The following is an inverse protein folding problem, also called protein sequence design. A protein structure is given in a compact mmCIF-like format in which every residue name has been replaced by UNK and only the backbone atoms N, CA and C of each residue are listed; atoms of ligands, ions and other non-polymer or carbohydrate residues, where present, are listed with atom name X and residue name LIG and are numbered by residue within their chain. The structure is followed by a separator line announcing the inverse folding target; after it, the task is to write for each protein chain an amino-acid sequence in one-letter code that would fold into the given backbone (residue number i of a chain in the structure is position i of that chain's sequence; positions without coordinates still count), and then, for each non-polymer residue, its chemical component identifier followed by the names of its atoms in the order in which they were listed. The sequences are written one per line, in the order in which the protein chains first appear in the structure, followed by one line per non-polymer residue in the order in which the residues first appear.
data_IF_320899681071
#
_entry.id   IF_320899681071
#
_cell.length_a   1.000
_cell.length_b   1.000
_cell.length_c   1.000
_cell.angle_alpha   90.00
_cell.angle_beta   90.00
_cell.angle_gamma   90.00
#
_symmetry.space_group_name_H-M   'P 1'
#
loop_
_entity.id
_entity.type
_entity.pdbx_description
1 polymer ?
#
# COMPACT_ATOMS: atom_id res chain seq x y z
N UNK A 1 30.64 11.95 -25.99
CA UNK A 1 31.94 11.08 -24.93
C UNK A 1 30.45 9.89 -24.68
N UNK A 2 30.89 9.05 -25.18
CA UNK A 2 29.74 7.95 -24.44
C UNK A 2 29.85 8.13 -23.01
N UNK A 3 28.21 8.13 -22.78
CA UNK A 3 27.99 7.94 -20.95
C UNK A 3 28.47 6.70 -20.56
N UNK A 4 29.05 6.92 -19.88
CA UNK A 4 29.73 5.81 -19.03
C UNK A 4 28.55 5.38 -18.29
N UNK A 5 28.29 3.86 -18.41
CA UNK A 5 27.16 3.37 -18.17
C UNK A 5 27.22 3.00 -16.49
N UNK A 6 26.85 3.43 -15.61
CA UNK A 6 27.07 3.22 -14.10
C UNK A 6 25.49 2.84 -13.81
N UNK A 7 24.80 2.71 -12.33
CA UNK A 7 23.81 2.72 -11.72
C UNK A 7 22.80 4.11 -11.81
N UNK A 8 23.69 4.87 -11.87
CA UNK A 8 23.20 6.92 -11.67
C UNK A 8 22.50 7.21 -13.50
N UNK A 9 23.06 6.49 -14.18
CA UNK A 9 22.76 6.55 -15.55
C UNK A 9 21.87 6.03 -15.72
N UNK A 10 21.94 4.50 -15.45
CA UNK A 10 21.25 3.31 -15.74
C UNK A 10 19.37 4.18 -14.82
N UNK A 11 19.19 4.48 -13.57
CA UNK A 11 18.55 5.16 -12.85
C UNK A 11 17.70 6.14 -13.35
N UNK A 12 18.55 7.34 -13.84
CA UNK A 12 17.88 8.21 -14.96
C UNK A 12 17.23 8.16 -16.04
N UNK A 13 18.06 6.94 -16.78
CA UNK A 13 17.43 6.61 -18.19
C UNK A 13 15.90 5.64 -17.64
N UNK A 14 16.05 4.66 -16.79
CA UNK A 14 15.04 4.22 -16.65
C UNK A 14 13.84 4.88 -15.91
N UNK A 15 13.67 5.93 -15.17
CA UNK A 15 13.03 6.77 -14.92
C UNK A 15 12.50 7.99 -15.47
N UNK A 16 12.94 8.27 -16.92
CA UNK A 16 12.69 9.07 -17.95
C UNK A 16 11.81 7.98 -18.85
N UNK A 17 12.09 6.91 -18.89
CA UNK A 17 11.62 6.06 -19.82
C UNK A 17 9.84 6.10 -19.26
N UNK A 18 9.94 5.49 -17.80
CA UNK A 18 8.83 5.33 -16.96
C UNK A 18 8.32 6.69 -17.16
N UNK A 19 8.21 7.84 -17.08
CA UNK A 19 7.59 9.20 -17.05
C UNK A 19 7.26 9.62 -18.72
N UNK A 20 7.96 8.77 -19.58
CA UNK A 20 7.72 8.88 -21.20
C UNK A 20 6.17 7.92 -21.09
N UNK A 21 5.94 6.74 -20.50
CA UNK A 21 5.27 5.75 -20.49
C UNK A 21 3.98 6.57 -19.69
N UNK A 22 3.81 7.29 -19.05
CA UNK A 22 2.93 8.77 -18.38
C UNK A 22 2.53 8.25 -17.06
N UNK A 23 4.15 7.39 -16.28
CA UNK A 23 3.92 7.30 -14.88
C UNK A 23 4.56 8.81 -14.33
N UNK A 24 3.69 8.88 -13.11
CA UNK A 24 4.32 9.80 -11.95
C UNK A 24 5.21 9.46 -11.72
N UNK A 25 6.35 11.08 -11.56
CA UNK A 25 7.51 10.54 -10.68
C UNK A 25 7.81 11.30 -9.72
N UNK A 26 8.22 11.07 -8.57
CA UNK A 26 8.49 12.05 -7.41
C UNK A 26 9.83 11.35 -7.22
N UNK A 27 10.44 12.46 -6.87
CA UNK A 27 11.91 12.34 -5.73
C UNK A 27 11.12 11.25 -4.69
N UNK A 28 12.02 10.45 -3.84
CA UNK A 28 12.19 9.91 -2.74
C UNK A 28 12.23 10.54 -1.50
N UNK A 29 12.84 11.82 -1.67
CA UNK A 29 13.36 12.91 -0.32
C UNK A 29 12.50 13.97 -0.67
N UNK A 30 11.49 13.88 -1.73
CA UNK A 30 10.44 14.70 -1.48
C UNK A 30 8.90 14.36 -1.47
N UNK A 31 9.16 13.13 -0.96
CA UNK A 31 7.85 12.17 -0.51
C UNK A 31 7.57 12.56 0.61
N UNK A 32 6.33 12.84 0.95
CA UNK A 32 5.44 13.27 2.75
C UNK A 32 5.36 11.61 3.02
N UNK A 33 6.31 11.78 3.99
CA UNK A 33 6.12 10.75 4.96
C UNK A 33 6.55 10.40 6.53
N UNK A 34 5.75 10.25 7.09
CA UNK A 34 6.39 9.78 9.03
C UNK A 34 7.64 9.64 9.16
N UNK A 35 8.93 9.69 8.90
CA UNK A 35 10.09 9.46 8.95
C UNK A 35 10.52 8.32 8.32
N UNK A 36 10.95 7.53 8.29
CA UNK A 36 11.49 5.98 7.73
C UNK A 36 10.03 5.12 7.75
N UNK A 37 9.01 4.97 7.66
CA UNK A 37 7.84 4.42 7.99
C UNK A 37 7.81 3.51 6.01
N UNK A 38 7.37 2.32 5.75
CA UNK A 38 7.18 2.22 4.57
C UNK A 38 6.04 1.79 3.91
N UNK A 39 5.28 2.59 4.66
CA UNK A 39 3.78 2.91 3.60
C UNK A 39 3.27 4.73 3.77
N UNK A 40 3.67 5.30 2.23
CA UNK A 40 3.14 6.39 2.60
C UNK A 40 1.64 6.75 2.85
N UNK A 41 1.10 6.82 3.63
CA UNK A 41 0.02 7.21 4.66
C UNK A 41 -1.24 8.13 3.62
N UNK A 42 -0.37 9.11 3.38
CA UNK A 42 -1.58 9.99 2.33
C UNK A 42 -1.82 9.36 1.06
N UNK A 43 -0.65 8.63 0.63
CA UNK A 43 -1.01 7.92 -0.75
C UNK A 43 -1.76 6.74 -1.03
N UNK A 44 -1.43 6.09 0.25
CA UNK A 44 -2.75 4.74 0.77
C UNK A 44 -4.14 4.88 1.21
N UNK A 45 -4.12 6.39 1.89
CA UNK A 45 -5.35 6.89 1.76
C UNK A 45 -6.07 6.99 0.89
N UNK A 46 -5.77 8.29 0.14
CA UNK A 46 -5.85 8.58 -1.40
C UNK A 46 -6.85 7.00 -2.26
N UNK A 47 -5.82 6.55 -2.19
CA UNK A 47 -5.71 5.23 -3.00
C UNK A 47 -7.16 4.28 -2.77
N UNK A 48 -7.41 4.11 -1.08
CA UNK A 48 -8.55 3.69 -0.43
C UNK A 48 -9.61 3.77 -0.65
N UNK A 49 -9.27 5.20 -0.77
CA UNK A 49 -10.96 6.10 -1.04
C UNK A 49 -11.07 5.83 -2.21
N UNK A 50 -10.42 6.06 -3.42
CA UNK A 50 -10.46 6.09 -4.89
C UNK A 50 -10.76 4.57 -5.02
N UNK A 51 -10.30 3.22 -4.84
CA UNK A 51 -10.55 2.06 -4.92
C UNK A 51 -11.61 1.34 -4.47
N UNK A 52 -12.02 1.74 -2.78
CA UNK A 52 -12.76 1.04 -2.42
C UNK A 52 -14.65 1.86 -1.96
N UNK A 53 -14.49 3.08 -2.20
CA UNK A 53 -15.48 4.05 -2.19
C UNK A 53 -15.98 5.26 -3.00
N UNK A 54 -14.82 4.96 -3.79
CA UNK A 54 -15.21 5.87 -4.99
C UNK A 54 -16.59 5.45 -5.76
N UNK A 55 -16.72 6.56 -6.85
CA UNK A 55 -17.98 5.92 -7.75
C UNK A 55 -17.63 5.26 -8.45
N UNK A 56 -17.81 3.82 -8.88
CA UNK A 56 -17.49 3.23 -9.49
C UNK A 56 -18.94 2.77 -10.44
N UNK A 57 -19.36 3.44 -12.06
CA UNK A 57 -20.43 3.16 -12.66
C UNK A 57 -20.48 1.55 -12.60
N UNK A 58 -19.44 0.73 -12.46
CA UNK A 58 -20.27 -0.53 -12.24
C UNK A 58 -20.67 -1.09 -11.47
N UNK A 59 -21.65 -1.85 -11.73
CA UNK A 59 -23.07 -2.05 -10.40
C UNK A 59 -22.90 -3.31 -9.53
N UNK A 60 -21.08 -3.54 -9.54
CA UNK A 60 -20.44 -4.71 -8.68
C UNK A 60 -19.63 -3.66 -7.36
N UNK A 61 -20.05 -2.47 -6.88
CA UNK A 61 -19.54 -1.75 -6.03
C UNK A 61 -19.28 -2.78 -4.92
N UNK A 62 -18.02 -3.19 -4.70
CA UNK A 62 -17.58 -4.01 -3.62
C UNK A 62 -17.96 -3.53 -2.18
N UNK A 63 -18.99 -2.53 -1.87
CA UNK A 63 -18.86 -1.85 -0.63
C UNK A 63 -20.22 -0.94 -0.86
N UNK A 64 -20.93 -1.32 0.08
CA UNK A 64 -22.40 -0.45 0.33
C UNK A 64 -21.75 1.40 -0.04
N UNK A 65 -22.45 2.12 0.01
CA UNK A 65 -22.91 3.59 0.90
C UNK A 65 -22.20 3.73 2.13
N UNK A 66 -20.91 3.97 2.61
CA UNK A 66 -20.19 4.34 3.89
C UNK A 66 -20.23 5.53 3.85
N UNK A 67 -20.81 6.09 5.32
CA UNK A 67 -20.68 7.75 5.50
C UNK A 67 -19.41 7.90 5.56
N UNK A 68 -18.02 8.83 5.57
CA UNK A 68 -16.99 9.13 5.45
C UNK A 68 -16.12 8.70 6.49
N UNK A 69 -16.97 8.94 7.79
CA UNK A 69 -16.28 8.25 9.44
C UNK A 69 -15.78 6.88 9.17
N UNK A 70 -17.16 6.41 9.02
CA UNK A 70 -17.14 5.08 8.77
C UNK A 70 -15.96 4.41 7.48
N UNK A 71 -15.88 5.08 6.44
CA UNK A 71 -14.58 4.98 5.88
C UNK A 71 -12.99 5.08 6.12
N UNK A 72 -12.91 6.02 6.71
CA UNK A 72 -12.12 6.24 7.75
C UNK A 72 -11.72 5.07 8.54
N UNK A 73 -12.44 4.79 9.34
CA UNK A 73 -11.86 3.71 10.66
C UNK A 73 -11.98 2.76 9.72
N UNK A 74 -11.96 2.33 8.36
CA UNK A 74 -11.98 0.67 7.73
C UNK A 74 -10.48 1.41 7.50
N UNK A 75 -9.89 2.28 6.74
CA UNK A 75 -8.61 2.78 6.26
C UNK A 75 -8.06 2.58 6.96
N UNK A 76 -8.34 3.36 8.52
CA UNK A 76 -7.14 3.07 9.77
C UNK A 76 -7.11 2.03 10.39
N UNK A 77 -8.06 0.89 10.26
CA UNK A 77 -8.19 -0.19 10.50
C UNK A 77 -6.77 -1.58 9.56
N UNK A 78 -7.29 -1.13 8.53
CA UNK A 78 -6.73 -2.05 7.55
C UNK A 78 -4.85 -1.32 7.38
N UNK A 79 -4.87 0.04 7.26
CA UNK A 79 -3.41 0.63 7.75
C UNK A 79 -2.25 -0.22 9.24
N UNK A 80 -3.57 -0.11 10.15
CA UNK A 80 -3.05 -0.92 11.56
C UNK A 80 -2.77 -2.26 11.31
N UNK A 81 -3.50 -3.47 10.21
CA UNK A 81 -2.94 -4.68 9.91
C UNK A 81 -2.21 -4.69 8.83
N UNK A 82 -1.78 -3.91 8.17
CA UNK A 82 -0.61 -3.71 7.30
C UNK A 82 0.79 -3.22 8.42
N UNK A 83 0.84 -2.25 9.03
CA UNK A 83 1.77 -2.05 10.15
C UNK A 83 2.57 -3.54 10.80
N UNK A 84 1.28 -3.85 11.50
CA UNK A 84 1.13 -5.17 12.10
C UNK A 84 2.46 -6.42 11.04
N UNK A 85 2.23 -6.48 10.60
CA UNK A 85 3.08 -7.17 9.37
C UNK A 85 4.34 -6.85 9.72
N UNK A 86 5.02 -5.72 10.37
CA UNK A 86 6.61 -5.75 10.81
C UNK A 86 6.50 -6.70 12.15
N UNK A 87 5.52 -6.99 12.68
CA UNK A 87 6.00 -7.80 13.95
C UNK A 87 6.07 -9.23 13.59
N UNK A 88 6.00 -9.85 12.32
CA UNK A 88 5.89 -11.07 11.95
C UNK A 88 6.96 -11.68 11.40
N UNK A 89 7.13 -12.99 11.79
CA UNK A 89 8.31 -13.76 11.09
C UNK A 89 8.08 -13.31 9.37
N UNK A 90 9.13 -13.07 8.91
CA UNK A 90 9.59 -13.23 7.50
C UNK A 90 8.68 -13.78 6.41
N UNK A 91 8.80 -15.42 6.87
CA UNK A 91 7.64 -15.76 5.81
C UNK A 91 5.72 -15.60 6.39
N UNK A 92 6.13 -15.37 7.39
CA UNK A 92 4.74 -15.59 7.01
C UNK A 92 4.13 -14.15 7.24
N UNK A 93 4.74 -13.05 7.44
CA UNK A 93 4.63 -11.26 6.77
C UNK A 93 4.27 -11.43 5.27
N UNK A 94 4.98 -12.07 4.84
CA UNK A 94 5.32 -11.83 3.33
C UNK A 94 4.09 -12.82 2.61
N UNK A 95 3.68 -13.90 3.45
CA UNK A 95 2.35 -14.80 2.52
C UNK A 95 1.35 -13.70 3.19
N UNK A 96 1.30 -13.26 4.45
CA UNK A 96 -0.06 -11.78 4.50
C UNK A 96 -0.06 -11.08 3.54
N UNK A 97 1.17 -10.16 3.37
CA UNK A 97 1.06 -9.42 2.52
C UNK A 97 0.53 -9.93 1.40
N UNK A 98 1.34 -10.62 1.08
CA UNK A 98 0.66 -11.46 -0.48
C UNK A 98 -1.00 -11.05 -0.86
N UNK A 99 -1.30 -12.42 0.42
CA UNK A 99 -2.71 -12.49 0.72
C UNK A 99 -3.31 -10.77 0.80
N UNK A 100 -2.88 -10.24 1.22
CA UNK A 100 -3.69 -8.76 1.38
C UNK A 100 -3.86 -7.83 -0.39
N UNK A 101 -2.82 -7.92 -0.39
CA UNK A 101 -2.21 -7.54 -2.20
C UNK A 101 -3.44 -8.15 -3.48
N UNK A 102 -3.59 -9.20 -3.17
CA UNK A 102 -4.32 -9.93 -3.94
C UNK A 102 -5.85 -10.21 -3.78
N UNK A 103 -6.19 -10.38 -2.37
CA UNK A 103 -7.97 -10.36 -2.44
C UNK A 103 -8.49 -9.57 -1.30
N UNK A 104 -7.22 -8.98 -0.61
CA UNK A 104 -8.04 -7.63 0.12
C UNK A 104 -7.63 -7.72 1.33
N UNK A 105 -7.86 -6.76 2.26
CA UNK A 105 -7.71 -6.77 3.90
C UNK A 105 -9.64 -7.40 4.22
N UNK A 106 -9.44 -8.43 5.37
CA UNK A 106 -10.48 -8.46 5.97
C UNK A 106 -11.05 -7.88 7.09
N UNK A 107 -11.99 -6.67 7.29
CA UNK A 107 -12.78 -6.34 8.15
C UNK A 107 -13.77 -5.95 8.53
N UNK A 108 -14.16 -5.72 9.12
CA UNK A 108 -15.56 -5.83 9.86
C UNK A 108 -16.70 -4.23 9.74
N UNK A 109 -17.95 -4.17 9.46
CA UNK A 109 -18.87 -3.22 9.55
C UNK A 109 -20.16 -3.72 10.59
N UNK A 110 -20.85 -2.65 11.43
CA UNK A 110 -21.68 -3.27 11.99
C UNK A 110 -22.82 -2.07 11.24
N UNK A 111 -23.63 -2.44 10.52
CA UNK A 111 -24.92 -1.42 10.02
C UNK A 111 -26.46 -2.01 10.60
N UNK A 112 -26.82 -1.03 11.33
CA UNK A 112 -27.98 -1.24 11.66
C UNK A 112 -28.06 -2.96 12.72
N UNK A 113 -27.22 -2.89 13.63
CA UNK A 113 -26.79 -3.81 14.61
C UNK A 113 -26.53 -5.37 14.06
N UNK A 114 -26.21 -5.33 12.37
CA UNK A 114 -25.50 -6.57 11.90
C UNK A 114 -24.34 -6.31 11.78
N UNK A 115 -23.39 -7.28 12.40
CA UNK A 115 -21.91 -6.92 11.67
C UNK A 115 -21.59 -8.01 10.70
N UNK A 116 -20.90 -7.43 9.59
CA UNK A 116 -21.13 -7.91 8.69
C UNK A 116 -19.60 -7.88 8.20
N UNK A 117 -18.80 -9.29 7.32
CA UNK A 117 -17.45 -9.03 6.67
C UNK A 117 -17.37 -8.16 5.50
N UNK A 118 -16.47 -7.67 5.42
CA UNK A 118 -16.33 -6.54 4.22
C UNK A 118 -14.51 -7.07 3.56
N UNK A 119 -14.09 -6.80 2.22
CA UNK A 119 -12.74 -6.64 1.93
C UNK A 119 -12.41 -5.64 1.63
N UNK A 120 -11.59 -4.74 2.11
CA UNK A 120 -10.51 -3.67 1.17
C UNK A 120 -9.93 -3.87 0.59
N UNK A 121 -9.96 -3.79 -0.79
CA UNK A 121 -8.77 -4.11 -1.70
C UNK A 121 -7.86 -2.97 -1.47
N UNK A 122 -6.14 -3.71 -1.94
CA UNK A 122 -5.15 -2.75 -1.92
C UNK A 122 -5.28 -2.18 -3.56
N UNK A 123 -5.47 -3.07 -4.58
CA UNK A 123 -5.36 -3.16 -5.83
C UNK A 123 -6.79 -3.39 -6.62
N UNK A 124 -6.69 -2.23 -7.49
CA UNK A 124 -8.42 -2.25 -8.66
C UNK A 124 -7.80 -3.70 -9.43
N UNK A 125 -7.92 -4.47 -9.76
CA UNK A 125 -7.58 -5.64 -10.68
C UNK A 125 -8.62 -5.66 -11.94
N UNK A 126 -9.99 -4.90 -11.20
CA UNK A 126 -11.50 -4.98 -12.24
C UNK A 126 -11.09 -3.88 -13.08
N UNK A 127 -10.96 -2.53 -12.81
CA UNK A 127 -9.98 -1.39 -13.36
C UNK A 127 -9.07 -0.86 -12.88
N UNK A 128 -8.16 -0.88 -13.70
CA UNK A 128 -6.72 -0.71 -13.42
C UNK A 128 -6.23 0.51 -13.70
N UNK A 129 -6.84 1.20 -14.10
CA UNK A 129 -7.14 2.68 -14.58
C UNK A 129 -7.47 3.14 -12.53
N UNK A 130 -8.05 2.80 -11.89
CA UNK A 130 -8.02 3.29 -10.32
C UNK A 130 -6.61 3.48 -9.69
N UNK A 131 -6.21 2.29 -10.15
CA UNK A 131 -4.92 1.95 -9.46
C UNK A 131 -3.53 3.72 -9.73
N UNK A 132 -3.13 4.00 -8.61
CA UNK A 132 -2.16 5.09 -8.57
C UNK A 132 -0.70 4.42 -8.58
N UNK A 133 0.17 4.25 -9.56
CA UNK A 133 1.40 4.33 -10.07
C UNK A 133 2.39 4.79 -9.99
N UNK A 134 3.47 5.27 -8.68
CA UNK A 134 4.20 6.34 -8.68
C UNK A 134 5.43 5.54 -8.95
N UNK A 135 6.41 6.10 -9.63
CA UNK A 135 7.72 6.09 -10.19
C UNK A 135 8.88 7.31 -8.89
N UNK A 136 9.37 6.21 -8.01
CA UNK A 136 10.29 7.46 -7.44
C UNK A 136 11.81 6.53 -7.70
N UNK A 137 13.19 7.24 -7.37
CA UNK A 137 14.19 7.07 -7.04
C UNK A 137 13.85 6.20 -5.78
N UNK A 138 15.54 5.73 -5.27
CA UNK A 138 15.77 4.86 -4.01
C UNK A 138 15.10 5.14 -3.11
N UNK A 139 14.05 4.81 -2.14
CA UNK A 139 13.08 4.66 -1.44
C UNK A 139 13.76 3.99 0.17
N UNK A 140 14.28 4.60 1.22
CA UNK A 140 14.80 3.86 2.14
C UNK A 140 14.04 3.86 3.17
N UNK A 141 13.44 2.71 4.24
CA UNK A 141 12.49 2.88 4.87
C UNK A 141 13.43 1.71 6.05
N UNK A 142 12.57 2.15 7.66
CA UNK A 142 13.69 1.14 8.30
C UNK A 142 12.57 0.17 8.75
N UNK A 143 13.02 -0.53 8.80
CA UNK A 143 12.49 -2.61 9.31
C UNK A 143 13.23 -2.49 11.40
N UNK A 144 11.82 -2.91 11.71
CA UNK A 144 12.26 -3.05 13.14
C UNK A 144 11.81 -4.67 13.31
N UNK A 145 13.51 -5.15 13.01
CA UNK A 145 13.63 -6.58 13.58
C UNK A 145 13.54 -6.73 14.91
N UNK A 146 12.22 -7.53 14.99
CA UNK A 146 11.86 -8.08 15.92
C UNK A 146 13.35 -8.76 16.54
N UNK A 147 13.73 -8.86 17.45
CA UNK A 147 14.91 -9.08 18.03
C UNK A 147 14.52 -10.60 18.53
N UNK A 148 15.17 -11.55 17.58
CA UNK A 148 15.25 -13.30 17.63
C UNK A 148 15.88 -13.21 19.37
N UNK A 149 14.82 -14.24 20.31
CA UNK A 149 15.28 -14.29 21.47
C UNK A 149 16.41 -15.28 21.13
N UNK A 150 17.38 -14.85 21.29
CA UNK A 150 18.84 -16.06 21.28
C UNK A 150 18.69 -16.13 22.73
N UNK A 151 18.37 -17.74 22.23
CA UNK A 151 17.90 -18.98 23.02
C UNK A 151 19.17 -19.43 23.75
N UNK A 152 19.37 -19.01 25.33
CA UNK A 152 21.02 -18.67 26.07
C UNK A 152 20.68 -20.78 26.39
N UNK A 153 20.59 -21.41 26.02
CA UNK A 153 21.35 -22.85 26.27
C UNK A 153 22.25 -22.73 27.49
N UNK A 154 22.13 -22.05 28.94
CA UNK A 154 22.79 -23.26 29.74
C UNK A 154 22.08 -22.68 31.52
#
# INVERSE_FOLDING_TARGET
MPHKLNEATIESLLLEGLATLGYEYKNAKDLERKGNAWILENEFRESMHRINFGINFNADSKMPYLPLETQERLINEALAKLKALENEELLESNAKCSAYLTQGIKLEITIEGETRGVLLQLIDFQNPFNNHFLACNQLHFEFKMSKCKMWHSA
#
